data_IF_304727032845
#
_entry.id   IF_304727032845
#
_cell.length_a   1.000
_cell.length_b   1.000
_cell.length_c   1.000
_cell.angle_alpha   90.00
_cell.angle_beta   90.00
_cell.angle_gamma   90.00
#
_symmetry.space_group_name_H-M   'P 1'
#
loop_
_entity.id
_entity.type
_entity.pdbx_description
1 polymer ?
#
# COMPACT_ATOMS: atom_id res chain seq x y z
N UNK A 1 15.88 -13.26 -14.81
CA UNK A 1 16.54 -12.10 -13.94
C UNK A 1 16.35 -10.79 -14.83
N UNK A 2 16.66 -9.50 -14.14
CA UNK A 2 16.79 -8.35 -15.10
C UNK A 2 17.76 -8.31 -15.53
N UNK A 3 17.83 -7.46 -16.50
CA UNK A 3 19.71 -7.19 -17.02
C UNK A 3 20.40 -6.75 -15.74
N UNK A 4 21.14 -6.92 -15.42
CA UNK A 4 22.34 -6.77 -14.87
C UNK A 4 22.82 -5.34 -15.43
N UNK A 5 22.96 -4.20 -14.97
CA UNK A 5 23.50 -3.20 -15.39
C UNK A 5 24.95 -2.59 -15.21
N UNK A 6 25.90 -2.56 -16.42
CA UNK A 6 27.14 -2.75 -15.64
C UNK A 6 27.62 -1.44 -14.33
N UNK A 7 28.47 -1.93 -13.98
CA UNK A 7 28.79 -0.93 -12.69
C UNK A 7 28.65 0.74 -13.34
N UNK A 8 29.37 1.16 -14.76
CA UNK A 8 29.44 2.36 -15.09
C UNK A 8 28.09 3.07 -15.70
N UNK A 9 26.77 2.26 -15.50
CA UNK A 9 25.81 2.75 -16.11
C UNK A 9 25.17 2.70 -14.67
N UNK A 10 25.71 2.10 -13.85
CA UNK A 10 24.74 2.01 -12.53
C UNK A 10 25.71 3.18 -11.47
N UNK A 11 26.88 3.85 -11.55
CA UNK A 11 27.62 4.97 -11.47
C UNK A 11 26.65 6.50 -11.80
N UNK A 12 26.40 6.01 -12.61
CA UNK A 12 25.52 7.38 -13.58
C UNK A 12 23.49 7.26 -12.84
N UNK A 13 22.29 6.53 -12.79
CA UNK A 13 21.47 6.33 -12.20
C UNK A 13 21.30 7.37 -11.31
N UNK A 14 19.68 8.18 -12.24
CA UNK A 14 19.13 9.05 -11.55
C UNK A 14 18.03 8.55 -10.78
N UNK A 15 17.65 7.05 -11.02
CA UNK A 15 16.22 6.70 -10.59
C UNK A 15 16.96 5.21 -10.58
N UNK A 16 16.54 4.20 -10.43
CA UNK A 16 16.23 2.75 -10.51
C UNK A 16 15.53 2.29 -9.35
N UNK A 17 15.34 0.68 -9.50
CA UNK A 17 14.83 -0.22 -8.37
C UNK A 17 15.53 -0.65 -7.26
N UNK A 18 15.21 -1.13 -5.98
CA UNK A 18 15.91 -1.29 -4.89
C UNK A 18 17.59 -2.55 -5.04
N UNK A 19 16.92 -3.19 -6.18
CA UNK A 19 18.16 -4.22 -7.04
C UNK A 19 19.26 -2.90 -7.55
N UNK A 20 18.85 -1.76 -8.33
CA UNK A 20 19.96 -1.46 -9.28
C UNK A 20 20.99 -0.97 -7.81
N UNK A 21 20.46 -0.23 -7.25
CA UNK A 21 20.96 0.72 -5.75
C UNK A 21 21.74 -0.35 -4.84
N UNK A 22 21.00 -1.79 -4.84
CA UNK A 22 21.90 -2.65 -3.94
C UNK A 22 23.31 -3.07 -4.78
N UNK A 23 22.72 -3.75 -6.17
CA UNK A 23 24.14 -3.87 -6.92
C UNK A 23 25.31 -2.62 -6.90
N UNK A 24 24.90 -1.35 -6.97
CA UNK A 24 25.74 -0.38 -6.98
C UNK A 24 26.25 0.02 -5.59
N UNK A 25 25.71 -0.39 -4.58
CA UNK A 25 25.99 -0.42 -3.26
C UNK A 25 27.13 -1.39 -2.72
N UNK A 26 26.91 -2.78 -3.55
CA UNK A 26 27.83 -4.12 -3.56
C UNK A 26 29.35 -3.46 -4.12
N UNK A 27 29.13 -3.10 -5.17
CA UNK A 27 30.18 -2.41 -6.43
C UNK A 27 31.23 -1.95 -5.98
N UNK A 28 30.83 -0.34 -5.49
CA UNK A 28 31.33 0.90 -4.32
C UNK A 28 31.69 0.51 -2.79
N UNK A 29 31.63 -0.24 -2.38
CA UNK A 29 31.97 -0.92 -1.20
C UNK A 29 32.82 -2.00 -1.17
N UNK A 30 33.10 -3.46 -2.26
CA UNK A 30 33.57 -3.89 -2.49
C UNK A 30 35.25 -3.50 -3.11
N UNK A 31 35.01 -2.58 -4.34
CA UNK A 31 36.44 -1.54 -4.51
C UNK A 31 37.14 -0.71 -3.63
N UNK A 32 36.49 -1.02 -2.26
CA UNK A 32 37.74 -0.47 -1.31
C UNK A 32 37.79 -1.67 -0.25
N UNK A 33 37.21 -3.18 -0.93
CA UNK A 33 37.78 -3.94 0.28
C UNK A 33 36.45 -4.58 1.45
N UNK A 34 35.53 -3.55 1.68
CA UNK A 34 34.43 -3.79 2.64
C UNK A 34 33.42 -5.32 2.35
N UNK A 35 33.28 -5.86 2.61
CA UNK A 35 32.43 -7.56 2.80
C UNK A 35 30.95 -7.08 3.29
N UNK A 36 30.46 -6.51 1.80
CA UNK A 36 29.12 -5.83 1.20
C UNK A 36 28.33 -7.44 1.08
N UNK A 37 27.08 -7.60 1.33
CA UNK A 37 26.55 -8.78 0.43
C UNK A 37 25.18 -8.19 0.30
N UNK A 38 24.09 -8.89 -0.58
CA UNK A 38 22.68 -8.63 -0.62
C UNK A 38 22.22 -9.52 0.01
N UNK A 39 20.95 -9.24 0.47
CA UNK A 39 19.46 -10.07 1.37
C UNK A 39 18.57 -9.46 0.49
N UNK A 40 17.74 -10.39 0.64
CA UNK A 40 16.36 -10.25 0.45
C UNK A 40 14.76 -10.81 0.70
N UNK A 41 14.20 -9.95 1.35
CA UNK A 41 12.50 -10.01 1.03
C UNK A 41 11.59 -10.70 0.28
N UNK A 42 11.30 -12.09 -0.09
CA UNK A 42 10.70 -12.59 -0.97
C UNK A 42 9.61 -11.76 -1.30
N UNK A 43 8.62 -11.67 -0.80
CA UNK A 43 7.74 -10.97 -0.21
C UNK A 43 7.00 -9.95 1.07
N UNK A 44 6.56 -9.10 1.23
CA UNK A 44 5.97 -8.34 2.50
C UNK A 44 4.72 -9.16 2.88
N UNK A 45 5.10 -8.70 4.25
CA UNK A 45 3.40 -9.51 5.07
C UNK A 45 2.43 -8.58 5.13
N UNK A 46 2.38 -7.68 4.52
CA UNK A 46 1.77 -5.91 4.78
C UNK A 46 1.25 -5.52 3.09
N UNK A 47 2.55 -5.88 2.10
CA UNK A 47 2.44 -5.50 0.73
C UNK A 47 2.73 -6.46 -0.27
N UNK A 48 2.51 -5.81 -1.63
CA UNK A 48 2.52 -7.02 -2.46
C UNK A 48 3.80 -7.25 -3.52
N UNK A 49 4.92 -6.71 -2.84
CA UNK A 49 6.12 -7.10 -3.45
C UNK A 49 7.12 -7.39 -2.48
N UNK A 50 8.08 -8.10 -3.39
CA UNK A 50 9.21 -7.90 -2.35
C UNK A 50 10.32 -6.74 -2.00
N UNK A 51 11.65 -7.46 -1.69
CA UNK A 51 12.30 -5.72 -1.02
C UNK A 51 13.81 -6.41 -1.71
N UNK A 52 14.81 -5.65 -1.69
CA UNK A 52 16.40 -5.88 -1.80
C UNK A 52 17.11 -5.08 -1.17
N UNK A 53 18.31 -5.60 -0.10
CA UNK A 53 18.94 -4.13 0.75
C UNK A 53 20.30 -5.36 0.59
N UNK A 54 21.34 -4.01 1.18
CA UNK A 54 22.79 -4.64 1.51
C UNK A 54 22.91 -4.99 2.94
N UNK A 55 23.77 -5.65 3.16
CA UNK A 55 24.44 -5.76 4.48
C UNK A 55 25.98 -5.83 4.65
N UNK A 56 26.20 -4.94 5.54
CA UNK A 56 27.98 -5.26 5.86
C UNK A 56 28.01 -6.60 6.46
N UNK A 57 28.91 -7.43 7.10
CA UNK A 57 29.22 -8.71 7.76
C UNK A 57 30.51 -7.90 9.04
N UNK A 58 30.18 -7.35 9.96
CA UNK A 58 31.26 -6.73 10.89
C UNK A 58 32.24 -7.51 11.53
N UNK A 59 33.60 -7.06 12.10
CA UNK A 59 34.32 -7.62 12.47
C UNK A 59 33.84 -8.02 14.05
N UNK A 60 32.28 -7.21 14.53
CA UNK A 60 31.64 -8.10 15.62
C UNK A 60 30.95 -9.10 15.50
N UNK A 61 31.11 -9.67 14.23
CA UNK A 61 30.36 -10.75 13.38
C UNK A 61 28.93 -10.86 13.69
N UNK A 62 28.42 -9.74 13.48
CA UNK A 62 27.10 -9.52 12.95
C UNK A 62 26.58 -9.12 11.76
N UNK A 63 25.34 -9.29 10.82
CA UNK A 63 24.89 -8.32 9.72
C UNK A 63 24.27 -7.16 10.19
N UNK A 64 25.19 -6.20 9.52
CA UNK A 64 24.37 -4.74 9.56
C UNK A 64 24.12 -4.25 8.50
N UNK A 65 22.45 -4.40 8.36
CA UNK A 65 21.83 -3.77 7.17
C UNK A 65 21.97 -2.28 6.40
N UNK A 66 21.18 -2.43 5.16
CA UNK A 66 21.71 -1.11 4.86
C UNK A 66 20.77 -0.86 3.50
N UNK A 67 20.52 0.41 3.28
CA UNK A 67 20.21 0.96 1.58
C UNK A 67 21.37 1.46 1.06
N UNK A 68 21.80 1.41 0.17
CA UNK A 68 22.73 2.17 -1.15
C UNK A 68 22.23 3.45 -0.81
N UNK A 69 22.56 4.40 -0.37
CA UNK A 69 22.02 5.80 -1.00
C UNK A 69 20.71 6.53 -0.15
N UNK A 70 20.29 5.57 0.77
CA UNK A 70 19.29 5.77 1.43
C UNK A 70 19.40 6.10 3.04
N UNK A 71 19.94 4.90 3.71
CA UNK A 71 19.82 5.05 5.07
C UNK A 71 21.36 4.24 5.54
N UNK A 72 21.83 4.59 6.96
CA UNK A 72 23.04 3.45 7.24
C UNK A 72 22.91 2.65 7.74
N UNK A 73 23.83 2.13 8.45
CA UNK A 73 23.64 0.68 8.99
C UNK A 73 22.74 0.51 10.09
N UNK A 74 22.18 -0.23 10.25
CA UNK A 74 20.98 -0.93 11.20
C UNK A 74 20.10 0.09 11.34
N UNK A 75 19.76 0.98 9.88
CA UNK A 75 18.26 1.50 10.35
C UNK A 75 17.19 0.72 9.31
N UNK A 76 17.75 0.44 8.00
CA UNK A 76 17.10 -0.09 7.21
C UNK A 76 15.79 -1.08 7.36
N UNK A 77 16.21 -1.74 8.50
CA UNK A 77 14.89 -2.88 8.59
C UNK A 77 14.31 -2.76 9.43
N UNK A 78 14.36 -1.68 10.65
CA UNK A 78 13.76 -0.84 11.70
C UNK A 78 12.06 -0.13 11.03
N UNK A 79 12.29 0.30 10.04
CA UNK A 79 11.27 0.79 9.80
C UNK A 79 10.01 0.07 8.62
N UNK A 80 10.79 -1.13 8.65
CA UNK A 80 10.06 -2.26 8.32
C UNK A 80 9.63 -3.58 9.60
N UNK A 81 10.00 -3.15 10.80
CA UNK A 81 9.43 -4.05 11.40
C UNK A 81 8.09 -4.10 11.93
N UNK A 82 7.46 -5.80 12.05
CA UNK A 82 6.30 -6.11 11.80
C UNK A 82 5.44 -6.57 10.32
N UNK A 83 6.59 -6.39 9.35
CA UNK A 83 6.33 -6.35 7.61
C UNK A 83 6.93 -7.00 7.11
N UNK A 84 7.72 -8.12 7.40
CA UNK A 84 9.38 -8.78 7.14
C UNK A 84 8.78 -10.48 7.88
N UNK A 85 8.12 -11.19 6.57
CA UNK A 85 7.84 -12.71 6.99
C UNK A 85 9.19 -13.32 6.84
N UNK A 86 10.12 -13.26 6.48
CA UNK A 86 12.14 -13.63 5.95
C UNK A 86 12.64 -13.16 5.74
N UNK A 87 13.96 -13.57 5.73
CA UNK A 87 14.81 -12.95 5.13
C UNK A 87 15.95 -14.00 4.58
N UNK A 88 16.04 -13.53 3.23
CA UNK A 88 17.02 -14.77 2.25
C UNK A 88 18.33 -14.10 1.70
N UNK A 89 19.47 -14.48 2.17
CA UNK A 89 20.73 -14.33 1.84
C UNK A 89 21.28 -14.91 0.25
N UNK A 90 21.60 -14.01 -0.68
CA UNK A 90 22.22 -14.52 -2.30
C UNK A 90 23.49 -14.59 -1.76
N UNK A 91 23.60 -16.12 -1.63
CA UNK A 91 25.34 -16.48 -1.29
C UNK A 91 25.96 -16.56 -2.87
N UNK A 92 27.07 -16.57 -3.26
CA UNK A 92 27.60 -17.41 -3.86
C UNK A 92 27.91 -18.75 -4.78
N UNK A 93 28.05 -19.21 -3.21
CA UNK A 93 28.36 -20.38 -3.42
C UNK A 93 26.92 -21.25 -3.00
N UNK A 94 26.95 -22.73 -3.09
CA UNK A 94 25.70 -23.42 -2.84
C UNK A 94 25.81 -23.75 -1.57
N UNK A 95 24.41 -23.84 -0.97
CA UNK A 95 23.88 -23.90 -0.02
C UNK A 95 23.36 -25.37 0.39
N UNK A 96 24.02 -26.15 1.25
CA UNK A 96 23.33 -27.48 1.30
C UNK A 96 21.88 -27.56 2.29
N UNK A 97 21.81 -26.26 2.86
CA UNK A 97 20.67 -26.16 3.57
C UNK A 97 19.57 -25.69 2.82
N UNK A 98 20.04 -25.13 1.74
CA UNK A 98 18.43 -24.47 1.11
C UNK A 98 17.46 -25.74 0.29
N UNK A 99 16.31 -25.36 0.28
CA UNK A 99 15.46 -26.42 -0.05
C UNK A 99 15.74 -26.49 -1.56
N UNK A 100 16.57 -26.09 -2.97
CA UNK A 100 16.86 -26.39 -3.73
C UNK A 100 18.34 -27.25 -4.23
N UNK A 101 18.04 -27.56 -3.07
CA UNK A 101 19.64 -28.62 -2.80
C UNK A 101 18.68 -30.17 -1.85
N UNK A 102 18.38 -29.64 -0.83
CA UNK A 102 17.51 -30.67 -0.29
C UNK A 102 16.21 -31.36 -0.97
N UNK A 103 15.66 -30.51 -1.65
CA UNK A 103 14.38 -31.37 -2.14
C UNK A 103 14.91 -32.28 -3.34
N UNK A 104 15.98 -32.17 -3.96
CA UNK A 104 16.68 -33.71 -4.67
C UNK A 104 15.85 -33.56 -5.59
N UNK A 105 14.82 -33.30 -6.40
CA UNK A 105 13.44 -33.40 -7.24
C UNK A 105 12.72 -34.69 -6.55
N UNK A 106 12.53 -34.95 -5.30
CA UNK A 106 11.78 -36.02 -4.44
C UNK A 106 10.24 -35.10 -4.71
N UNK A 107 10.03 -33.80 -4.99
CA UNK A 107 9.05 -33.02 -5.14
C UNK A 107 8.97 -31.81 -5.59
N UNK A 108 8.14 -31.44 -6.68
CA UNK A 108 7.86 -30.37 -7.19
C UNK A 108 8.23 -29.05 -6.18
N UNK A 109 8.86 -28.21 -5.99
CA UNK A 109 8.81 -26.56 -5.11
C UNK A 109 8.81 -25.46 -5.70
N UNK A 110 7.76 -24.47 -4.81
CA UNK A 110 7.93 -22.90 -5.57
C UNK A 110 8.94 -22.34 -6.35
N UNK A 111 8.87 -21.53 -7.46
CA UNK A 111 9.93 -21.58 -7.85
C UNK A 111 11.17 -20.48 -7.04
N UNK A 112 10.81 -19.61 -6.64
CA UNK A 112 11.85 -18.52 -5.79
C UNK A 112 12.54 -19.55 -4.82
N UNK A 113 12.51 -20.96 -4.15
CA UNK A 113 13.09 -21.68 -3.45
C UNK A 113 13.88 -23.07 -4.53
N UNK A 114 13.83 -22.65 -5.83
CA UNK A 114 14.26 -23.65 -6.47
C UNK A 114 15.64 -23.49 -6.43
N UNK A 115 16.52 -22.26 -6.16
CA UNK A 115 17.63 -21.62 -6.06
C UNK A 115 18.43 -22.28 -4.78
N UNK A 116 19.18 -22.91 -5.27
CA UNK A 116 20.29 -22.88 -4.67
C UNK A 116 21.35 -22.21 -3.47
N UNK A 117 21.15 -20.88 -3.58
CA UNK A 117 22.32 -20.38 -3.25
C UNK A 117 21.65 -19.05 -2.31
N UNK A 118 19.92 -19.60 -2.00
CA UNK A 118 19.44 -19.30 -0.81
C UNK A 118 19.93 -19.35 0.80
N UNK A 119 20.45 -18.80 1.81
CA UNK A 119 20.47 -19.22 3.09
C UNK A 119 19.35 -18.30 3.86
N UNK A 120 18.18 -18.76 4.26
CA UNK A 120 17.93 -18.05 5.74
C UNK A 120 18.42 -17.16 7.24
N UNK A 121 18.52 -16.40 6.83
CA UNK A 121 19.37 -15.30 7.76
C UNK A 121 18.36 -14.35 8.47
N UNK A 122 17.12 -14.87 8.53
CA UNK A 122 16.24 -14.08 9.06
C UNK A 122 15.96 -14.03 11.02
N UNK A 123 16.71 -14.78 11.57
CA UNK A 123 17.01 -14.87 12.95
C UNK A 123 18.10 -14.55 13.11
N UNK A 124 19.51 -13.68 12.17
CA UNK A 124 20.16 -13.17 12.23
C UNK A 124 20.14 -11.73 12.75
N UNK A 125 19.02 -11.17 12.11
CA UNK A 125 18.47 -9.77 12.36
C UNK A 125 17.84 -9.56 13.80
N UNK A 126 17.68 -9.32 14.95
CA UNK A 126 16.88 -9.04 15.97
C UNK A 126 15.81 -8.49 15.98
N UNK A 127 16.08 -7.08 14.74
CA UNK A 127 14.68 -6.00 14.75
C UNK A 127 13.37 -7.17 14.05
N UNK A 128 13.72 -8.17 13.58
CA UNK A 128 12.29 -8.88 13.30
C UNK A 128 11.86 -9.51 14.14
N UNK A 129 12.33 -10.01 15.34
CA UNK A 129 11.51 -10.52 16.73
C UNK A 129 10.76 -12.05 15.83
N UNK A 130 11.90 -13.06 15.23
CA UNK A 130 11.53 -13.99 14.62
C UNK A 130 11.11 -15.08 15.28
N UNK A 131 9.87 -15.65 15.42
CA UNK A 131 8.97 -16.70 16.31
C UNK A 131 9.65 -17.91 15.20
N UNK A 132 9.58 -19.25 16.58
CA UNK A 132 8.82 -20.85 15.77
C UNK A 132 7.11 -20.42 15.96
N UNK A 133 6.74 -21.47 14.72
CA UNK A 133 5.82 -21.81 14.66
C UNK A 133 5.21 -22.83 14.04
N UNK A 134 4.59 -23.87 15.04
CA UNK A 134 4.19 -25.33 14.90
C UNK A 134 3.09 -25.02 13.29
N UNK A 135 2.85 -25.86 12.92
CA UNK A 135 1.36 -26.13 12.09
C UNK A 135 0.84 -27.75 11.88
N UNK A 136 -0.02 -28.16 12.30
CA UNK A 136 -0.85 -29.65 12.24
C UNK A 136 -1.10 -29.57 10.72
N UNK A 137 -0.44 -30.39 9.93
CA UNK A 137 -1.28 -31.16 8.56
C UNK A 137 -1.43 -32.31 8.43
N UNK A 138 -1.88 -33.28 9.15
CA UNK A 138 -2.71 -34.09 9.68
C UNK A 138 -3.60 -34.73 7.98
N UNK A 139 -3.94 -35.56 7.64
CA UNK A 139 -4.40 -35.84 6.76
C UNK A 139 -3.83 -35.85 5.53
N UNK A 140 -2.62 -35.19 5.10
CA UNK A 140 -1.84 -34.83 3.78
C UNK A 140 -1.17 -35.66 3.09
N UNK A 141 -1.59 -36.33 2.48
CA UNK A 141 -0.35 -37.57 2.17
C UNK A 141 0.47 -37.18 1.11
N UNK A 142 1.81 -37.68 1.07
CA UNK A 142 2.69 -37.71 0.36
C UNK A 142 3.88 -36.73 -0.03
N UNK A 143 3.32 -35.34 0.75
CA UNK A 143 4.34 -34.01 0.46
C UNK A 143 5.82 -34.02 1.53
N UNK A 144 6.80 -33.74 1.24
CA UNK A 144 7.90 -33.83 2.03
C UNK A 144 8.00 -32.46 2.49
N UNK A 145 7.77 -31.41 1.93
CA UNK A 145 7.78 -29.77 2.54
C UNK A 145 6.78 -29.34 2.66
N UNK A 146 6.18 -28.51 3.61
CA UNK A 146 5.30 -27.70 3.43
C UNK A 146 5.83 -26.44 3.51
N UNK A 147 4.85 -25.21 3.35
CA UNK A 147 5.48 -24.14 3.08
C UNK A 147 4.30 -22.96 4.04
N UNK A 148 5.14 -21.71 4.47
CA UNK A 148 3.91 -20.73 5.11
C UNK A 148 4.33 -19.61 3.95
N UNK A 149 2.85 -19.17 3.46
CA UNK A 149 2.56 -17.81 2.57
C UNK A 149 1.72 -16.82 3.31
N UNK A 150 2.40 -15.58 2.51
CA UNK A 150 1.22 -14.41 3.03
C UNK A 150 0.71 -14.10 1.41
N UNK A 151 -0.29 -13.25 1.71
CA UNK A 151 -1.33 -12.61 1.28
C UNK A 151 -0.71 -11.93 -0.10
N UNK A 152 -0.98 -12.23 -1.53
CA UNK A 152 -0.89 -11.36 -2.58
C UNK A 152 -2.13 -11.48 -3.43
N UNK A 153 -2.82 -10.42 -4.19
CA UNK A 153 -4.01 -10.82 -5.02
C UNK A 153 -3.93 -11.43 -5.83
N UNK A 154 -2.87 -12.20 -6.02
CA UNK A 154 -2.70 -13.05 -7.41
C UNK A 154 -2.85 -14.90 -6.59
N UNK A 155 -2.92 -14.49 -4.79
CA UNK A 155 -2.98 -15.90 -4.25
C UNK A 155 -1.35 -15.84 -3.01
N UNK A 156 -1.85 -17.01 -2.13
CA UNK A 156 -1.02 -16.97 -1.29
C UNK A 156 0.38 -17.66 -2.34
N UNK A 157 1.27 -16.49 -1.27
CA UNK A 157 2.85 -16.51 -2.36
C UNK A 157 3.63 -17.22 -0.86
N UNK A 158 4.30 -18.28 -1.26
CA UNK A 158 5.39 -18.89 -0.25
C UNK A 158 5.97 -17.86 0.12
N UNK A 159 6.61 -17.92 1.29
CA UNK A 159 7.80 -17.36 1.60
C UNK A 159 8.30 -17.98 3.04
N UNK A 160 7.85 -18.77 3.60
CA UNK A 160 8.97 -20.04 3.93
C UNK A 160 8.75 -21.65 4.10
N UNK A 161 9.59 -22.10 4.30
CA UNK A 161 9.03 -23.96 4.20
C UNK A 161 9.93 -24.39 5.05
N UNK A 162 9.18 -25.57 5.18
CA UNK A 162 9.89 -27.18 6.25
C UNK A 162 9.57 -28.29 5.92
N UNK A 163 10.65 -29.12 6.45
CA UNK A 163 10.52 -30.41 6.06
C UNK A 163 9.27 -31.12 6.73
N UNK A 164 8.35 -31.90 6.43
CA UNK A 164 7.57 -32.61 7.04
C UNK A 164 7.73 -33.53 8.43
N UNK A 165 7.59 -33.46 9.31
CA UNK A 165 7.80 -34.26 10.53
C UNK A 165 6.59 -35.52 10.90
N UNK A 166 6.02 -36.20 10.77
CA UNK A 166 5.14 -36.76 10.97
C UNK A 166 4.04 -36.00 10.54
N UNK A 167 2.93 -35.62 11.17
CA UNK A 167 1.99 -35.12 11.02
C UNK A 167 1.91 -33.10 11.23
N UNK A 168 3.42 -32.82 11.60
CA UNK A 168 3.70 -31.52 12.13
C UNK A 168 4.58 -31.06 11.16
N UNK A 169 4.38 -29.47 10.50
CA UNK A 169 5.23 -28.32 9.94
C UNK A 169 5.52 -27.27 11.22
N UNK A 170 7.38 -27.73 11.41
CA UNK A 170 7.85 -26.72 12.18
C UNK A 170 8.39 -25.78 11.53
N UNK A 171 8.33 -24.61 11.42
CA UNK A 171 8.60 -23.14 10.83
C UNK A 171 9.61 -22.41 11.42
N UNK A 172 10.83 -22.58 11.42
CA UNK A 172 11.63 -21.38 12.77
C UNK A 172 11.88 -20.33 12.09
N UNK A 173 12.20 -19.35 12.12
CA UNK A 173 12.50 -18.26 12.32
C UNK A 173 11.49 -17.05 11.34
N UNK A 174 10.20 -17.17 11.83
CA UNK A 174 9.26 -16.49 11.17
C UNK A 174 9.03 -15.42 11.71
N UNK A 175 8.68 -14.00 10.82
CA UNK A 175 8.50 -12.50 11.63
C UNK A 175 6.96 -12.47 12.39
N UNK A 176 6.93 -12.06 13.30
CA UNK A 176 5.37 -11.88 13.65
C UNK A 176 5.07 -10.89 13.09
N UNK A 177 3.45 -10.98 13.53
CA UNK A 177 2.64 -9.09 13.35
C UNK A 177 2.14 -9.33 11.87
N UNK A 178 1.99 -10.76 11.02
CA UNK A 178 1.54 -10.85 9.76
C UNK A 178 0.54 -12.05 9.68
N UNK A 179 -0.10 -12.00 8.91
CA UNK A 179 -0.89 -13.30 8.71
C UNK A 179 -0.48 -14.21 7.72
N UNK A 180 -0.82 -15.13 8.15
CA UNK A 180 -0.11 -16.19 7.30
C UNK A 180 -1.28 -17.64 6.62
N UNK A 181 -0.67 -18.04 5.83
CA UNK A 181 -1.47 -19.40 5.85
C UNK A 181 -0.83 -20.86 5.14
N UNK A 182 -0.78 -21.71 5.79
CA UNK A 182 0.04 -22.75 5.83
C UNK A 182 -0.15 -23.47 4.26
N UNK A 183 0.10 -24.09 3.82
CA UNK A 183 -0.11 -24.80 2.08
C UNK A 183 1.27 -25.83 2.35
N UNK A 184 0.41 -26.66 1.29
CA UNK A 184 1.82 -27.86 0.56
C UNK A 184 1.59 -27.17 -1.18
N UNK A 185 2.53 -27.89 -1.84
CA UNK A 185 2.62 -27.31 -3.15
C UNK A 185 2.70 -28.85 -3.66
N UNK A 186 1.92 -28.78 -4.68
CA UNK A 186 1.83 -30.09 -5.83
C UNK A 186 1.81 -29.40 -7.41
N UNK A 187 2.38 -30.04 -8.38
CA UNK A 187 2.44 -29.26 -10.12
C UNK A 187 2.32 -28.43 -9.84
N UNK A 188 2.90 -26.68 -9.61
CA UNK A 188 3.24 -26.10 -9.77
C UNK A 188 2.02 -24.66 -9.04
N UNK A 189 1.32 -25.45 -7.67
CA UNK A 189 -0.04 -25.21 -7.13
C UNK A 189 0.11 -24.81 -6.15
N UNK A 190 -0.19 -24.31 -5.20
CA UNK A 190 0.02 -23.86 -3.64
C UNK A 190 -1.62 -24.75 -3.36
N UNK A 191 -1.45 -25.42 -2.23
CA UNK A 191 -2.40 -26.06 -1.95
C UNK A 191 -2.50 -25.53 -0.36
N UNK A 192 -3.57 -25.03 -0.26
CA UNK A 192 -3.84 -24.43 1.47
C UNK A 192 -3.94 -25.46 2.35
N UNK A 193 -3.74 -25.52 3.64
CA UNK A 193 -3.99 -26.50 4.56
C UNK A 193 -4.26 -25.63 5.99
N UNK A 194 -6.03 -26.13 6.40
CA UNK A 194 -6.60 -25.20 7.49
C UNK A 194 -6.83 -23.81 7.32
N UNK A 195 -6.68 -22.83 8.00
CA UNK A 195 -7.56 -21.48 7.93
C UNK A 195 -6.39 -20.47 8.21
N UNK A 196 -6.18 -19.34 7.62
CA UNK A 196 -5.20 -18.49 7.76
C UNK A 196 -5.15 -17.89 9.15
N UNK A 197 -4.07 -17.47 9.85
CA UNK A 197 -3.99 -17.21 11.05
C UNK A 197 -2.99 -15.99 11.27
N UNK A 198 -2.87 -14.85 12.32
CA UNK A 198 -2.65 -14.32 12.47
C UNK A 198 -1.49 -14.22 13.43
N UNK A 199 -0.14 -14.53 13.33
CA UNK A 199 0.58 -14.93 14.15
C UNK A 199 0.94 -13.30 14.71
N UNK A 200 1.14 -13.55 16.05
CA UNK A 200 1.31 -12.27 16.66
C UNK A 200 2.86 -12.46 17.58
N UNK A 201 3.04 -11.01 17.97
CA UNK A 201 4.74 -10.79 18.45
C UNK A 201 5.33 -11.61 19.39
N UNK A 202 4.23 -12.46 20.48
CA UNK A 202 4.83 -13.69 21.16
C UNK A 202 4.60 -15.02 21.23
N UNK A 203 4.37 -15.21 19.26
CA UNK A 203 4.04 -16.28 18.57
C UNK A 203 2.76 -16.99 18.90
N UNK A 204 1.95 -16.66 19.40
CA UNK A 204 0.38 -16.74 19.11
C UNK A 204 -0.14 -16.88 18.26
N UNK A 205 -0.84 -17.96 17.63
CA UNK A 205 -1.95 -17.70 16.71
C UNK A 205 -2.90 -17.59 16.65
N UNK A 206 -3.70 -16.71 15.96
CA UNK A 206 -5.52 -16.02 16.16
C UNK A 206 -5.79 -16.59 14.37
N UNK A 207 -6.69 -17.85 15.09
CA UNK A 207 -6.95 -18.52 13.12
C UNK A 207 -8.04 -17.15 13.24
N UNK A 208 -8.05 -17.11 11.83
CA UNK A 208 -9.75 -16.73 10.84
C UNK A 208 -10.52 -17.24 10.56
N UNK A 209 -11.43 -18.20 11.40
CA UNK A 209 -12.38 -18.97 11.40
C UNK A 209 -13.72 -18.28 10.97
N UNK A 210 -14.37 -18.51 9.16
CA UNK A 210 -15.95 -18.28 9.54
C UNK A 210 -17.11 -18.79 10.08
N UNK A 211 -18.09 -17.97 10.63
CA UNK A 211 -18.96 -18.16 11.35
C UNK A 211 -19.88 -18.55 10.94
N UNK A 212 -20.93 -19.51 11.30
CA UNK A 212 -22.14 -19.55 10.89
C UNK A 212 -22.97 -18.00 10.94
N UNK A 213 -22.76 -17.24 12.23
CA UNK A 213 -23.41 -15.90 12.24
C UNK A 213 -22.54 -14.64 11.26
N UNK A 214 -23.59 -13.91 10.96
CA UNK A 214 -23.49 -13.06 10.00
C UNK A 214 -23.69 -11.40 10.54
N UNK A 215 -22.97 -10.49 9.70
CA UNK A 215 -22.73 -9.01 10.26
C UNK A 215 -23.06 -8.27 8.73
N UNK A 216 -23.60 -7.06 9.02
CA UNK A 216 -23.35 -6.13 8.05
C UNK A 216 -22.12 -5.34 8.21
N UNK A 217 -21.44 -5.70 7.35
CA UNK A 217 -20.06 -4.45 6.65
C UNK A 217 -20.20 -3.06 5.73
N UNK A 218 -19.72 -2.61 6.60
CA UNK A 218 -19.50 -1.13 5.59
C UNK A 218 -18.01 -0.91 5.68
N UNK A 219 -17.69 -0.61 4.37
CA UNK A 219 -16.29 -0.45 3.57
C UNK A 219 -16.37 0.87 2.97
N UNK A 220 -15.15 1.68 3.81
CA UNK A 220 -14.54 2.88 2.98
C UNK A 220 -13.73 2.45 1.59
N UNK A 221 -12.78 1.98 1.71
CA UNK A 221 -11.84 1.26 1.00
C UNK A 221 -11.08 0.01 0.93
N UNK A 222 -10.24 -0.23 0.34
CA UNK A 222 -9.89 -1.48 -0.40
C UNK A 222 -8.26 -1.81 0.06
N UNK A 223 -7.92 -0.96 0.84
CA UNK A 223 -6.59 -0.92 1.43
C UNK A 223 -6.13 0.59 2.13
N UNK A 224 -5.78 -0.08 3.52
CA UNK A 224 -5.22 1.35 4.48
C UNK A 224 -4.85 2.50 3.62
N UNK A 225 -4.95 3.16 4.20
CA UNK A 225 -3.95 4.55 3.57
C UNK A 225 -2.78 4.11 3.61
N UNK A 226 -1.69 4.72 2.52
CA UNK A 226 -0.67 4.93 2.42
C UNK A 226 -0.14 5.98 3.69
N UNK A 227 1.08 5.47 4.33
CA UNK A 227 1.58 6.19 5.54
C UNK A 227 2.36 7.36 4.92
N UNK A 228 2.25 7.55 3.29
CA UNK A 228 3.15 8.95 2.28
C UNK A 228 2.12 9.39 2.29
N UNK A 229 0.95 9.41 2.90
CA UNK A 229 -0.34 10.28 2.75
C UNK A 229 -0.60 11.34 4.24
N UNK A 230 0.29 10.93 5.27
CA UNK A 230 0.40 11.13 6.68
C UNK A 230 0.73 12.63 6.55
N UNK A 231 1.80 13.03 6.33
CA UNK A 231 2.03 14.17 6.31
C UNK A 231 0.99 15.56 5.28
N UNK A 232 1.02 14.75 4.10
CA UNK A 232 0.50 15.54 3.02
C UNK A 232 -0.85 15.87 3.74
N UNK A 233 -1.81 15.33 4.57
CA UNK A 233 -2.71 15.89 4.59
C UNK A 233 -2.70 16.99 5.37
N UNK A 234 -1.84 16.90 6.22
CA UNK A 234 -0.82 18.13 7.36
C UNK A 234 -1.66 19.39 6.96
N UNK A 235 -0.75 19.51 5.43
CA UNK A 235 -0.38 20.64 4.57
C UNK A 235 -1.68 21.10 3.49
N UNK A 236 -3.32 20.59 4.16
CA UNK A 236 -4.63 21.20 3.49
C UNK A 236 -5.00 22.37 4.58
N UNK A 237 -4.59 22.37 5.95
CA UNK A 237 -5.17 22.91 6.60
C UNK A 237 -5.18 25.36 6.45
N UNK A 238 -6.14 25.42 6.58
CA UNK A 238 -6.28 26.74 6.12
C UNK A 238 -6.51 26.98 4.75
N UNK A 239 -6.67 25.85 3.90
CA UNK A 239 -6.72 26.32 2.76
C UNK A 239 -8.15 26.66 2.31
N UNK A 240 -8.26 27.40 1.43
CA UNK A 240 -9.27 28.40 1.36
C UNK A 240 -10.70 28.10 0.18
N UNK A 241 -11.81 28.19 -0.07
CA UNK A 241 -12.46 27.96 -1.19
C UNK A 241 -13.34 29.13 -1.13
N UNK A 242 -13.43 30.05 -2.81
CA UNK A 242 -13.47 31.33 -2.71
C UNK A 242 -14.22 31.41 -4.13
N UNK A 243 -15.53 32.31 -4.24
CA UNK A 243 -15.60 33.19 -5.13
C UNK A 243 -15.92 34.68 -5.16
N UNK A 244 -15.32 35.44 -6.86
CA UNK A 244 -15.18 36.86 -6.92
C UNK A 244 -15.81 37.10 -8.31
N UNK A 245 -16.18 38.47 -8.13
CA UNK A 245 -16.41 39.22 -9.43
C UNK A 245 -15.21 39.39 -10.02
N UNK A 246 -14.26 39.94 -9.39
CA UNK A 246 -12.74 40.57 -9.86
C UNK A 246 -11.96 39.40 -9.99
N UNK A 247 -11.09 39.55 -11.27
CA UNK A 247 -10.31 38.52 -11.41
C UNK A 247 -9.15 38.36 -10.89
N UNK A 248 -8.77 39.31 -9.81
CA UNK A 248 -7.80 39.57 -8.96
C UNK A 248 -8.16 39.16 -7.52
N UNK A 249 -9.15 38.62 -7.01
CA UNK A 249 -10.46 38.43 -6.05
C UNK A 249 -10.24 38.73 -4.74
N UNK A 250 -9.94 40.22 -5.15
CA UNK A 250 -9.99 41.19 -4.21
C UNK A 250 -11.40 41.14 -3.45
N UNK A 251 -12.46 41.37 -4.44
CA UNK A 251 -13.77 41.37 -4.16
C UNK A 251 -14.13 39.59 -3.37
N UNK A 252 -13.30 38.64 -2.82
CA UNK A 252 -13.36 37.64 -2.84
C UNK A 252 -14.70 37.12 -1.47
N UNK A 253 -15.27 36.15 -1.55
CA UNK A 253 -16.29 35.74 -0.51
C UNK A 253 -15.54 34.36 -0.20
N UNK A 254 -15.83 33.87 0.88
CA UNK A 254 -15.08 32.59 1.41
C UNK A 254 -16.37 31.59 1.46
N UNK A 255 -16.15 30.61 0.93
CA UNK A 255 -17.28 29.43 0.89
C UNK A 255 -17.07 28.37 1.85
N UNK A 256 -15.29 28.31 2.07
CA UNK A 256 -14.80 27.50 2.82
C UNK A 256 -13.81 27.33 2.99
N UNK A 257 -13.26 27.26 4.22
CA UNK A 257 -11.55 27.03 5.23
C UNK A 257 -11.46 25.61 5.77
N UNK A 258 -10.31 24.90 4.82
CA UNK A 258 -10.60 23.55 5.52
C UNK A 258 -9.50 24.39 6.76
N UNK A 259 -10.63 23.86 8.42
CA UNK A 259 -9.74 24.25 9.50
C UNK A 259 -9.52 22.95 10.64
N UNK A 260 -9.72 21.69 9.86
CA UNK A 260 -9.37 20.59 10.77
C UNK A 260 -8.28 19.78 9.33
N UNK A 261 -7.57 18.77 9.90
CA UNK A 261 -6.49 18.12 8.74
C UNK A 261 -7.82 16.97 8.13
N UNK A 262 -7.97 16.98 6.78
CA UNK A 262 -8.82 16.41 5.82
C UNK A 262 -8.27 15.03 6.01
N UNK A 263 -9.46 13.88 5.62
CA UNK A 263 -9.33 12.34 5.41
C UNK A 263 -9.06 12.40 3.79
N UNK A 264 -8.31 11.96 3.27
CA UNK A 264 -7.65 11.94 1.64
C UNK A 264 -8.95 10.88 1.29
N UNK A 265 -9.88 11.77 1.46
CA UNK A 265 -11.60 11.07 0.41
C UNK A 265 -12.13 12.30 0.17
N UNK A 266 -13.45 11.66 -0.93
CA UNK A 266 -14.00 13.31 -1.08
C UNK A 266 -15.40 14.19 -0.17
N UNK A 267 -14.83 15.20 0.23
CA UNK A 267 -15.15 16.12 1.28
C UNK A 267 -16.08 16.37 0.19
N UNK A 268 -17.81 16.74 1.08
CA UNK A 268 -18.59 17.43 0.34
C UNK A 268 -18.78 18.88 1.82
N UNK A 269 -19.01 20.24 1.39
CA UNK A 269 -19.15 20.74 2.09
C UNK A 269 -20.72 21.28 1.71
N UNK A 270 -21.47 22.03 2.17
CA UNK A 270 -22.82 23.07 1.87
C UNK A 270 -21.99 24.41 2.71
N UNK A 271 -21.66 25.53 1.74
CA UNK A 271 -21.30 26.43 1.58
C UNK A 271 -22.81 27.30 2.62
N UNK A 272 -21.97 28.58 3.30
CA UNK A 272 -23.01 28.94 4.73
C UNK A 272 -24.33 30.02 3.49
N UNK A 273 -25.26 30.18 4.27
CA UNK A 273 -26.53 30.83 3.40
C UNK A 273 -25.92 32.16 3.62
N UNK A 274 -25.35 32.87 3.70
CA UNK A 274 -24.90 34.46 3.61
C UNK A 274 -23.86 34.05 2.73
N UNK A 275 -23.17 33.57 2.12
CA UNK A 275 -23.01 33.67 0.55
C UNK A 275 -23.19 32.99 -0.30
N UNK A 276 -24.24 32.22 -0.23
CA UNK A 276 -24.77 31.14 -1.38
C UNK A 276 -25.39 32.07 -2.09
N UNK A 277 -26.15 33.38 -2.02
CA UNK A 277 -26.78 33.83 -3.05
C UNK A 277 -26.18 35.15 -3.81
N UNK A 278 -24.97 35.08 -3.36
CA UNK A 278 -23.99 36.01 -4.47
C UNK A 278 -23.95 35.27 -5.56
N UNK A 279 -23.71 35.44 -6.96
CA UNK A 279 -23.67 35.34 -8.57
C UNK A 279 -21.89 35.78 -8.67
N UNK A 280 -21.27 35.04 -8.75
CA UNK A 280 -19.96 35.06 -8.69
C UNK A 280 -19.17 34.42 -10.05
N UNK A 281 -18.39 35.52 -10.67
CA UNK A 281 -17.93 34.89 -11.97
C UNK A 281 -16.35 34.04 -12.00
N UNK A 282 -15.59 34.51 -11.09
CA UNK A 282 -14.60 33.38 -10.90
C UNK A 282 -14.42 32.75 -9.11
N UNK A 283 -13.88 31.30 -9.61
CA UNK A 283 -13.70 30.07 -8.40
C UNK A 283 -12.61 29.95 -8.18
N UNK A 284 -12.06 29.76 -7.27
CA UNK A 284 -10.55 29.36 -6.46
C UNK A 284 -10.44 28.81 -5.79
N UNK A 285 -10.00 27.43 -5.36
CA UNK A 285 -9.00 26.89 -4.39
C UNK A 285 -7.27 27.51 -3.95
N UNK A 286 -7.52 27.94 -2.62
CA UNK A 286 -6.29 29.01 -2.65
C UNK A 286 -5.80 27.97 -0.94
N UNK A 287 -4.13 28.10 -1.62
CA UNK A 287 -3.11 27.26 -0.40
C UNK A 287 -2.97 28.22 0.66
N UNK A 288 -3.00 27.62 1.88
CA UNK A 288 -2.96 28.50 3.14
C UNK A 288 -1.15 29.03 2.73
N UNK A 289 -0.78 29.82 3.93
CA UNK A 289 0.62 30.84 3.70
C UNK A 289 1.39 29.69 4.54
N UNK A 290 0.85 28.62 5.33
CA UNK A 290 1.76 27.78 5.59
C UNK A 290 2.40 26.53 4.21
N UNK A 291 1.69 26.01 3.25
CA UNK A 291 1.19 25.15 2.73
C UNK A 291 1.05 25.21 1.34
N UNK A 292 1.84 23.96 0.30
CA UNK A 292 1.77 23.96 -1.25
C UNK A 292 0.46 23.06 -1.45
N UNK A 293 -0.16 23.58 -2.54
CA UNK A 293 -0.99 22.70 -3.41
C UNK A 293 -0.89 21.30 -3.23
N UNK A 294 -1.88 20.72 -2.31
CA UNK A 294 -2.11 19.53 -2.77
C UNK A 294 -3.62 18.75 -3.14
N UNK A 295 -4.13 19.16 -3.85
CA UNK A 295 -5.26 19.12 -4.39
C UNK A 295 -5.65 18.00 -5.51
N UNK A 296 -6.34 16.78 -5.59
CA UNK A 296 -6.58 16.69 -6.42
C UNK A 296 -7.79 16.81 -7.63
N UNK A 297 -9.00 17.37 -6.66
CA UNK A 297 -10.14 17.27 -7.86
C UNK A 297 -10.99 18.73 -6.31
N UNK A 298 -11.51 19.86 -7.58
CA UNK A 298 -12.23 20.47 -6.58
C UNK A 298 -13.80 20.66 -7.48
N UNK A 299 -14.82 20.73 -7.38
CA UNK A 299 -16.04 20.23 -7.48
C UNK A 299 -16.88 21.71 -7.27
N UNK A 300 -17.07 22.72 -7.92
CA UNK A 300 -18.11 23.61 -7.50
C UNK A 300 -20.02 23.86 -8.30
N UNK A 301 -20.99 23.90 -7.03
CA UNK A 301 -22.34 23.19 -7.61
C UNK A 301 -23.13 24.55 -7.41
N UNK A 302 -23.73 24.75 -8.12
CA UNK A 302 -24.97 25.68 -8.08
C UNK A 302 -25.87 25.34 -7.02
N UNK A 303 -27.23 25.64 -7.22
CA UNK A 303 -28.30 25.47 -6.33
C UNK A 303 -29.28 24.72 -7.42
N UNK A 304 -29.49 22.94 -7.06
CA UNK A 304 -29.86 22.47 -7.66
C UNK A 304 -29.46 21.56 -8.64
N UNK A 305 -28.22 21.75 -9.10
CA UNK A 305 -27.48 21.21 -9.95
C UNK A 305 -27.00 19.89 -9.18
N UNK A 306 -26.86 18.58 -10.14
CA UNK A 306 -26.52 16.99 -10.09
C UNK A 306 -24.58 17.73 -10.65
N UNK A 307 -24.39 18.72 -11.45
CA UNK A 307 -22.99 18.75 -12.38
C UNK A 307 -22.17 20.05 -11.73
N UNK A 308 -21.29 19.51 -11.63
CA UNK A 308 -20.24 20.22 -11.38
C UNK A 308 -20.07 21.62 -12.08
N UNK A 309 -19.98 23.21 -11.81
CA UNK A 309 -19.80 24.19 -12.78
C UNK A 309 -18.16 23.83 -13.72
N UNK A 310 -18.49 24.04 -14.80
CA UNK A 310 -17.37 24.37 -15.40
C UNK A 310 -16.75 25.48 -16.36
N UNK A 311 -15.73 26.12 -16.44
CA UNK A 311 -15.04 26.92 -16.87
C UNK A 311 -13.62 27.41 -17.55
N UNK A 312 -13.23 28.38 -18.01
CA UNK A 312 -12.05 28.66 -18.14
C UNK A 312 -11.03 28.05 -17.22
N UNK A 313 -9.87 27.48 -17.02
CA UNK A 313 -9.14 26.68 -15.71
C UNK A 313 -8.18 28.58 -15.54
N UNK A 314 -7.87 28.52 -14.62
CA UNK A 314 -7.29 29.91 -14.18
C UNK A 314 -6.59 29.59 -13.01
N UNK A 315 -5.01 30.45 -12.49
CA UNK A 315 -4.62 30.05 -11.74
C UNK A 315 -3.04 31.35 -11.62
N UNK A 316 -2.62 31.29 -10.17
CA UNK A 316 -1.69 32.02 -10.06
C UNK A 316 -0.53 31.20 -9.35
N UNK A 317 0.70 30.50 -9.39
CA UNK A 317 2.04 30.19 -8.21
C UNK A 317 2.59 29.96 -9.20
N UNK A 318 3.91 29.65 -8.20
CA UNK A 318 5.01 28.56 -8.76
C UNK A 318 5.21 27.32 -9.30
N UNK A 319 5.62 26.94 -10.44
CA UNK A 319 5.60 25.78 -10.81
C UNK A 319 6.11 25.01 -10.16
N UNK A 320 5.97 23.62 -9.35
CA UNK A 320 6.53 22.88 -8.68
C UNK A 320 7.35 22.01 -9.50
N UNK A 321 8.77 22.28 -8.32
CA UNK A 321 10.08 21.37 -9.04
C UNK A 321 9.93 20.08 -8.74
N UNK A 322 9.08 19.33 -8.45
CA UNK A 322 9.01 17.68 -8.60
C UNK A 322 7.98 17.79 -9.34
N UNK A 323 7.11 17.97 -9.64
CA UNK A 323 5.93 18.07 -10.36
C UNK A 323 5.46 18.85 -11.37
N UNK A 324 6.31 19.21 -11.99
CA UNK A 324 6.12 20.33 -13.52
C UNK A 324 5.35 20.52 -13.88
N UNK A 325 4.43 19.16 -14.11
CA UNK A 325 3.15 19.20 -15.08
C UNK A 325 1.71 18.82 -14.37
N UNK A 326 1.89 19.35 -12.54
CA UNK A 326 0.66 18.99 -11.66
C UNK A 326 0.21 20.63 -11.47
N UNK A 327 -0.09 21.56 -12.45
CA UNK A 327 -0.90 22.53 -12.52
C UNK A 327 -2.63 22.63 -12.17
N UNK A 328 -2.80 23.95 -12.36
CA UNK A 328 -4.29 24.35 -11.49
C UNK A 328 -4.57 22.99 -12.27
N UNK A 329 -4.96 23.03 -13.68
CA UNK A 329 -5.76 21.90 -14.03
C UNK A 329 -5.90 20.58 -13.67
N UNK A 330 -5.48 20.22 -13.15
CA UNK A 330 -5.18 18.82 -12.59
C UNK A 330 -6.13 18.82 -11.45
N UNK A 331 -6.58 20.07 -10.78
CA UNK A 331 -7.84 20.14 -9.93
C UNK A 331 -9.53 19.49 -10.64
N UNK A 332 -9.45 19.47 -11.71
CA UNK A 332 -10.47 19.68 -12.73
C UNK A 332 -10.70 18.57 -13.80
N UNK A 333 -9.55 17.53 -13.97
CA UNK A 333 -9.29 16.65 -14.95
C UNK A 333 -10.37 15.22 -14.81
N UNK A 334 -10.90 15.38 -13.34
CA UNK A 334 -11.48 13.85 -13.31
C UNK A 334 -10.89 12.87 -12.68
N UNK A 335 -9.34 12.73 -12.65
CA UNK A 335 -8.46 11.90 -12.23
C UNK A 335 -8.52 12.16 -10.73
N UNK A 336 -8.71 11.02 -9.99
CA UNK A 336 -8.04 10.98 -8.55
C UNK A 336 -6.89 11.38 -8.16
N UNK A 337 -5.95 10.68 -9.51
CA UNK A 337 -4.63 10.26 -9.02
C UNK A 337 -3.69 11.73 -9.21
N UNK A 338 -4.29 12.17 -10.47
CA UNK A 338 -3.89 13.77 -10.55
C UNK A 338 -4.02 14.29 -9.57
N UNK A 339 -3.43 15.66 -9.18
CA UNK A 339 -3.18 16.45 -8.18
C UNK A 339 -2.23 17.79 -9.00
N UNK A 340 -2.89 18.82 -7.89
CA UNK A 340 -2.33 20.37 -8.00
C UNK A 340 -1.28 20.22 -7.21
N UNK A 341 0.11 21.11 -7.48
CA UNK A 341 1.02 20.96 -7.10
C UNK A 341 1.83 21.91 -7.36
N UNK A 342 2.30 22.72 -6.22
CA UNK A 342 3.43 23.98 -6.30
C UNK A 342 5.08 24.42 -5.49
N UNK A 343 5.21 25.19 -5.54
CA UNK A 343 6.35 25.64 -5.49
C UNK A 343 7.07 26.48 -3.85
N UNK A 344 5.15 27.07 -3.72
CA UNK A 344 5.30 28.42 -3.07
C UNK A 344 3.66 28.07 -2.36
N UNK A 345 3.81 28.53 -1.27
CA UNK A 345 2.40 29.23 -0.56
C UNK A 345 1.51 30.36 -1.17
N UNK A 346 0.12 30.48 -0.73
CA UNK A 346 -1.14 30.94 -0.94
C UNK A 346 -0.81 31.31 -2.74
N UNK A 347 -0.33 29.76 -3.35
CA UNK A 347 -0.74 29.39 -4.73
C UNK A 347 -1.86 29.32 -4.88
N UNK A 348 -2.98 29.34 -6.22
CA UNK A 348 -4.21 29.11 -6.15
C UNK A 348 -4.55 28.79 -7.56
N UNK A 349 -5.10 28.07 -8.15
CA UNK A 349 -6.11 27.44 -9.13
C UNK A 349 -7.52 27.23 -8.96
N UNK A 350 -8.32 27.57 -10.41
CA UNK A 350 -9.46 27.79 -10.52
C UNK A 350 -9.98 27.83 -11.23
N UNK A 351 -11.35 28.38 -11.62
CA UNK A 351 -12.34 28.69 -12.82
C UNK A 351 -12.62 30.19 -13.13
N UNK A 352 -12.71 30.60 -14.15
CA UNK A 352 -13.58 31.78 -14.89
C UNK A 352 -14.43 31.11 -15.93
N UNK A 353 -15.90 31.14 -15.04
CA UNK A 353 -17.37 31.35 -15.90
C UNK A 353 -17.39 31.47 -16.82
N UNK A 354 -18.52 31.03 -17.66
CA UNK A 354 -18.95 31.81 -18.77
C UNK A 354 -20.04 32.92 -18.65
N UNK A 355 -20.56 32.60 -16.85
CA UNK A 355 -21.80 33.73 -16.77
C UNK A 355 -21.76 33.53 -15.15
N UNK A 356 -21.76 34.66 -14.09
CA UNK A 356 -21.75 34.78 -12.68
C UNK A 356 -22.87 33.81 -12.56
N UNK A 357 -22.66 32.80 -11.48
CA UNK A 357 -23.10 31.54 -10.95
C UNK A 357 -23.44 31.76 -9.36
N UNK A 358 -24.63 31.40 -8.81
CA UNK A 358 -24.49 31.37 -7.67
C UNK A 358 -24.16 29.67 -6.62
N UNK A 359 -23.13 29.71 -5.95
CA UNK A 359 -22.47 28.82 -5.17
C UNK A 359 -23.12 28.18 -3.76
N UNK A 360 -23.51 26.55 -3.85
CA UNK A 360 -24.23 26.32 -2.41
C UNK A 360 -23.31 25.07 -1.74
N UNK A 361 -23.05 24.20 -3.08
CA UNK A 361 -21.75 23.15 -2.87
C UNK A 361 -20.53 22.90 -2.81
N UNK A 362 -19.92 22.26 -2.23
CA UNK A 362 -17.86 22.16 -2.57
C UNK A 362 -18.19 21.13 -2.45
N UNK A 363 -17.18 19.97 -3.33
CA UNK A 363 -17.12 18.84 -3.15
C UNK A 363 -15.19 18.91 -3.52
N UNK A 364 -14.37 18.17 -2.81
CA UNK A 364 -13.34 18.32 -3.45
C UNK A 364 -12.35 17.06 -2.63
N UNK A 365 -11.35 16.83 -3.42
CA UNK A 365 -10.53 15.42 -3.07
C UNK A 365 -9.41 15.77 -2.80
N UNK A 366 -8.08 15.90 -1.59
CA UNK A 366 -7.04 16.00 -1.60
C UNK A 366 -5.96 14.88 -2.41
N UNK A 367 -4.74 15.52 -2.27
CA UNK A 367 -4.18 14.18 -2.59
C UNK A 367 -4.73 12.86 -2.12
N UNK A 368 -4.05 11.91 -2.77
CA UNK A 368 -4.42 10.93 -2.37
C UNK A 368 -4.00 9.18 -2.90
N UNK A 369 -4.72 8.06 -2.55
CA UNK A 369 -3.97 6.54 -3.07
C UNK A 369 -4.95 5.88 -3.83
N UNK A 370 -6.23 6.58 -4.28
CA UNK A 370 -7.24 6.10 -4.80
C UNK A 370 -7.59 4.49 -4.92
N UNK A 371 -7.28 4.56 -3.46
CA UNK A 371 -7.83 3.19 -2.52
C UNK A 371 -9.25 3.22 -1.72
N UNK A 372 -9.81 4.18 -2.13
CA UNK A 372 -10.98 4.59 -1.99
C UNK A 372 -11.87 4.08 -2.56
N UNK A 373 -13.72 3.31 -2.50
CA UNK A 373 -14.42 3.50 -2.93
C UNK A 373 -14.80 4.46 -3.63
N UNK A 374 -14.94 3.67 -4.89
CA UNK A 374 -15.31 4.83 -6.10
C UNK A 374 -16.86 4.37 -6.49
N UNK A 375 -17.49 5.81 -6.51
CA UNK A 375 -19.24 5.20 -7.01
C UNK A 375 -18.94 5.49 -9.14
N UNK A 376 -19.46 4.05 -9.08
CA UNK A 376 -19.87 3.18 -10.37
C UNK A 376 -18.75 2.24 -10.89
N UNK A 377 -17.66 2.01 -9.97
CA UNK A 377 -16.61 0.81 -9.75
C UNK A 377 -17.68 -0.36 -9.20
N UNK A 378 -17.14 -1.56 -9.79
CA UNK A 378 -17.38 -2.70 -9.68
C UNK A 378 -16.46 -3.68 -8.15
N UNK A 379 -16.80 -3.55 -7.67
CA UNK A 379 -16.23 -4.41 -6.35
C UNK A 379 -16.68 -5.89 -5.93
N UNK A 380 -15.94 -6.69 -5.69
CA UNK A 380 -15.94 -8.07 -5.18
C UNK A 380 -15.51 -8.39 -3.83
N UNK A 381 -16.54 -9.01 -3.16
CA UNK A 381 -16.40 -8.92 -1.51
C UNK A 381 -15.91 -10.78 -1.48
N UNK A 382 -14.70 -11.00 -1.12
CA UNK A 382 -14.59 -12.74 -0.68
C UNK A 382 -13.86 -12.41 0.56
N UNK A 383 -14.57 -13.73 1.22
CA UNK A 383 -14.00 -14.30 2.46
C UNK A 383 -12.85 -15.27 2.40
N UNK A 384 -12.28 -16.17 3.23
CA UNK A 384 -11.29 -16.99 3.42
C UNK A 384 -11.98 -18.49 4.25
N UNK A 385 -12.14 -19.28 3.45
CA UNK A 385 -12.81 -20.61 4.34
C UNK A 385 -11.19 -21.72 3.58
N UNK A 386 -10.74 -22.15 5.05
CA UNK A 386 -9.54 -23.12 4.74
C UNK A 386 -8.59 -23.04 3.51
N UNK A 387 -8.40 -21.71 4.08
CA UNK A 387 -7.48 -21.07 2.72
C UNK A 387 -7.96 -20.64 1.31
N UNK A 388 -9.42 -20.86 0.94
CA UNK A 388 -9.85 -20.62 0.26
C UNK A 388 -10.66 -19.01 -0.22
N UNK A 389 -11.04 -18.73 -0.96
CA UNK A 389 -11.35 -17.13 -1.17
C UNK A 389 -13.06 -17.46 -2.11
N UNK A 390 -13.89 -17.21 -0.89
CA UNK A 390 -14.94 -17.62 -1.31
C UNK A 390 -16.03 -16.48 -1.86
N UNK A 391 -16.69 -15.82 -2.79
CA UNK A 391 -17.25 -15.07 -3.12
C UNK A 391 -18.22 -14.22 -2.46
N UNK A 392 -18.56 -13.47 -2.00
CA UNK A 392 -20.13 -12.81 -1.03
C UNK A 392 -20.52 -12.34 -1.58
N UNK A 393 -20.57 -11.98 -3.40
CA UNK A 393 -20.73 -11.11 -4.18
C UNK A 393 -20.48 -9.95 -4.88
N UNK A 394 -21.13 -9.55 -6.03
CA UNK A 394 -20.23 -8.34 -6.57
C UNK A 394 -21.36 -7.35 -6.45
N UNK A 395 -20.88 -5.97 -6.44
CA UNK A 395 -21.68 -4.61 -5.95
C UNK A 395 -20.74 -3.55 -6.60
N UNK A 396 -21.80 -2.60 -7.35
CA UNK A 396 -21.29 -1.61 -8.21
C UNK A 396 -21.83 -0.83 -7.03
N UNK A 397 -20.81 0.25 -7.05
CA UNK A 397 -20.52 1.14 -5.80
C UNK A 397 -21.48 2.63 -6.17
N UNK A 398 -22.96 2.97 -5.57
CA UNK A 398 -23.58 4.14 -5.81
C UNK A 398 -23.41 5.14 -5.43
N UNK A 399 -22.20 5.44 -4.19
CA UNK A 399 -21.81 6.17 -3.55
C UNK A 399 -20.10 5.99 -3.30
N UNK A 400 -19.37 7.32 -3.70
CA UNK A 400 -18.02 7.04 -3.66
C UNK A 400 -17.89 7.21 -1.89
N UNK A 401 -16.76 6.77 -1.35
CA UNK A 401 -16.13 6.16 0.07
C UNK A 401 -17.46 5.19 0.68
N UNK A 402 -17.59 4.34 0.25
CA UNK A 402 -19.23 3.86 0.82
C UNK A 402 -19.28 2.67 -0.28
N UNK A 403 -19.26 1.14 0.56
CA UNK A 403 -20.04 0.25 0.11
C UNK A 403 -20.31 -1.02 1.30
N UNK A 404 -21.30 -1.40 1.07
CA UNK A 404 -22.17 -2.56 2.20
C UNK A 404 -22.40 -3.88 1.69
N UNK A 405 -21.90 -4.42 3.16
CA UNK A 405 -22.28 -6.15 2.62
C UNK A 405 -23.20 -6.91 3.76
N UNK A 406 -24.10 -6.90 3.53
CA UNK A 406 -25.30 -7.68 4.51
C UNK A 406 -24.97 -9.09 5.31
N UNK A 407 -24.39 -9.86 4.77
CA UNK A 407 -24.42 -11.21 5.07
C UNK A 407 -23.20 -11.90 5.33
N UNK A 408 -22.31 -11.17 5.69
CA UNK A 408 -20.62 -11.44 5.97
C UNK A 408 -20.35 -12.13 7.22
N UNK A 409 -19.52 -13.50 6.90
CA UNK A 409 -19.34 -14.65 8.31
C UNK A 409 -18.21 -13.43 9.28
N UNK A 410 -19.04 -13.80 10.76
CA UNK A 410 -17.79 -12.61 11.58
C UNK A 410 -16.68 -14.06 11.63
N UNK A 411 -15.55 -13.08 11.87
CA UNK A 411 -13.94 -13.90 12.50
C UNK A 411 -13.68 -14.62 11.06
N UNK A 412 -14.09 -14.27 9.89
CA UNK A 412 -13.71 -14.31 8.67
C UNK A 412 -12.50 -13.39 8.22
N UNK A 413 -11.38 -13.57 7.77
CA UNK A 413 -10.46 -13.17 6.72
C UNK A 413 -10.80 -12.34 5.49
N UNK A 414 -11.15 -11.63 5.34
CA UNK A 414 -12.04 -10.60 4.19
C UNK A 414 -10.34 -10.19 2.83
N UNK A 415 -11.39 -10.02 1.96
CA UNK A 415 -10.56 -9.24 1.03
C UNK A 415 -11.68 -8.37 -0.25
N UNK A 416 -11.59 -7.38 -0.12
CA UNK A 416 -12.13 -6.54 -0.96
C UNK A 416 -11.15 -6.56 -2.51
N UNK A 417 -11.88 -6.74 -3.52
CA UNK A 417 -11.16 -6.68 -5.08
C UNK A 417 -11.85 -5.30 -5.72
N UNK A 418 -11.39 -4.62 -6.06
CA UNK A 418 -11.97 -3.60 -7.46
C UNK A 418 -11.67 -4.27 -8.57
N UNK A 419 -12.55 -4.47 -9.37
CA UNK A 419 -12.62 -5.36 -11.11
C UNK A 419 -12.58 -4.00 -11.87
N UNK A 420 -12.73 -2.85 -11.24
CA UNK A 420 -12.46 -1.35 -12.63
C UNK A 420 -11.38 -0.92 -12.16
N UNK A 421 -10.62 -0.64 -11.45
CA UNK A 421 -9.31 0.02 -11.53
C UNK A 421 -8.55 0.04 -10.49
N UNK A 422 -7.43 -0.27 -10.61
CA UNK A 422 -6.35 -0.33 -9.55
C UNK A 422 -5.88 -1.67 -8.75
N UNK A 423 -4.59 -1.87 -8.49
CA UNK A 423 -4.26 -3.34 -7.75
C UNK A 423 -3.91 -3.71 -7.12
N UNK A 424 -3.78 -2.22 -5.91
CA UNK A 424 -3.25 -2.31 -4.45
C UNK A 424 -4.94 -2.80 -3.71
N UNK A 425 -4.73 -3.96 -3.23
CA UNK A 425 -5.82 -4.51 -2.40
C UNK A 425 -4.69 -5.09 -1.05
N UNK A 426 -5.72 -4.72 0.06
CA UNK A 426 -5.19 -5.59 1.33
C UNK A 426 -6.02 -6.73 2.08
N UNK A 427 -5.88 -7.72 2.52
CA UNK A 427 -6.85 -8.71 3.59
C UNK A 427 -7.12 -7.63 4.83
N UNK A 428 -8.50 -8.16 4.96
CA UNK A 428 -8.94 -7.49 6.61
C UNK A 428 -9.32 -8.31 7.40
N UNK A 429 -9.53 -8.02 8.78
CA UNK A 429 -10.52 -8.04 9.90
C UNK A 429 -11.73 -7.35 9.67
N UNK A 430 -12.66 -7.84 10.02
CA UNK A 430 -13.86 -6.98 10.25
C UNK A 430 -14.39 -7.14 11.82
N UNK A 431 -14.07 -6.55 12.90
CA UNK A 431 -14.45 -6.85 14.26
C UNK A 431 -15.02 -5.52 14.83
N UNK A 432 -15.75 -5.65 16.14
CA UNK A 432 -16.50 -4.19 16.68
C UNK A 432 -16.42 -3.39 15.59
N UNK A 433 -17.59 -3.19 14.62
CA UNK A 433 -17.87 -2.18 13.76
C UNK A 433 -16.27 -1.69 13.10
N UNK A 434 -15.25 -2.20 13.47
CA UNK A 434 -13.80 -1.59 12.82
C UNK A 434 -13.27 -2.39 11.48
N UNK A 435 -12.50 -2.14 10.91
CA UNK A 435 -11.89 -2.88 9.91
C UNK A 435 -10.17 -2.36 10.23
N UNK A 436 -9.79 -3.88 10.39
CA UNK A 436 -8.17 -4.14 10.84
C UNK A 436 -7.63 -4.59 9.38
N UNK A 437 -6.57 -3.63 9.17
CA UNK A 437 -5.87 -4.23 7.73
C UNK A 437 -4.67 -4.93 8.14
N UNK A 438 -3.76 -5.94 7.63
CA UNK A 438 -2.76 -7.03 7.16
C UNK A 438 -2.15 -6.98 6.33
#
# INVERSE_FOLDING_TARGET
MPIDLRPSTLYNIKFGLCSDYTALGVYAMRSVGIPVGENLIPHWGNSNLGHVFNFVYGNDRKYHDFASGEQNPDEHLVRFKNKIPKIYKMTFGRQNTSLGVISRDLEDVPSFFKNPCLEDVTGKYAVVNAQTTEIDISNKQNNKFAYLCVFDPQGWFPVAWTQIEGDKAVFKNIGPNIVYQAALYDKGEIQPVGNPFFLDSIGRKAYFVPQKRKQQLRLERKKENSSSLEEIVLYMKGGKFQGANKKDFSDAVTYHVIKATPKPKYTTVICDESVQNRPVKYLRYLSSDETYGNMAEVEFYARGQLKPQKGKIIGKYETSRFYPRNGAEKMFDGDPLSFFHTNDTLSWGGLELKQPVCINKIRYLIRNDDNGIRKGHLYELFYCKDGVWTSLGKKRAILDDELIYKNVPQGALLWLRDLTKGQEERIFEYKNKKVYWY
#
